data_IF_047716175565
#
_entry.id   IF_047716175565
#
_cell.length_a   1.000
_cell.length_b   1.000
_cell.length_c   1.000
_cell.angle_alpha   90.00
_cell.angle_beta   90.00
_cell.angle_gamma   90.00
#
_symmetry.space_group_name_H-M   'P 1'
#
loop_
_entity.id
_entity.type
_entity.pdbx_description
1 polymer ?
#
# COMPACT_ATOMS: atom_id res chain seq x y z
N UNK A 1 -11.17 4.07 36.22
CA UNK A 1 -10.78 4.53 35.45
C UNK A 1 -10.21 3.53 34.16
N UNK A 2 -10.55 4.37 32.63
CA UNK A 2 -10.65 3.43 31.66
C UNK A 2 -9.56 3.32 31.53
N UNK A 3 -9.49 1.24 31.02
CA UNK A 3 -7.71 1.57 30.37
C UNK A 3 -7.55 2.74 29.32
N UNK A 4 -6.01 2.97 29.38
CA UNK A 4 -5.25 3.87 28.44
C UNK A 4 -5.30 2.86 26.97
N UNK A 5 -6.39 3.59 26.11
CA UNK A 5 -6.54 2.51 24.89
C UNK A 5 -4.76 2.89 23.92
N UNK A 6 -4.64 1.22 23.86
CA UNK A 6 -3.61 1.11 23.45
C UNK A 6 -3.22 1.35 21.88
N UNK A 7 -3.37 2.65 21.60
CA UNK A 7 -3.37 3.31 20.52
C UNK A 7 -1.70 3.43 19.86
N UNK A 8 -1.37 2.71 18.73
CA UNK A 8 -0.24 2.72 17.86
C UNK A 8 -0.25 3.84 16.65
N UNK A 9 0.95 4.33 16.54
CA UNK A 9 1.29 4.43 15.22
C UNK A 9 2.18 4.17 14.24
N UNK A 10 2.06 4.21 12.59
CA UNK A 10 3.49 3.33 12.00
C UNK A 10 4.96 4.27 12.04
N UNK A 11 5.70 4.26 11.43
CA UNK A 11 6.96 4.75 11.56
C UNK A 11 7.61 3.67 10.42
N UNK A 12 7.96 4.76 9.15
CA UNK A 12 8.32 4.13 7.92
C UNK A 12 9.51 5.27 8.03
N UNK A 13 10.80 5.05 7.09
CA UNK A 13 12.04 5.54 7.03
C UNK A 13 11.76 6.06 5.29
N UNK A 14 12.23 7.24 5.82
CA UNK A 14 12.15 7.88 4.07
C UNK A 14 11.14 8.13 3.07
N UNK A 15 11.18 8.59 1.93
CA UNK A 15 9.57 8.39 1.32
C UNK A 15 9.37 7.32 1.40
N UNK A 16 8.12 6.80 0.37
CA UNK A 16 7.64 5.49 0.22
C UNK A 16 6.07 5.75 -1.09
N UNK A 17 6.13 4.96 -1.63
CA UNK A 17 4.72 4.61 -2.57
C UNK A 17 3.57 4.10 -1.71
N UNK A 18 2.05 4.38 -1.82
CA UNK A 18 1.22 3.78 -1.62
C UNK A 18 0.56 3.90 -2.99
N UNK A 19 0.25 2.62 -3.75
CA UNK A 19 -0.36 2.40 -4.73
C UNK A 19 -1.95 1.12 -4.53
N UNK A 20 -2.54 1.88 -4.63
CA UNK A 20 -4.28 1.79 -4.85
C UNK A 20 -4.79 0.91 -5.97
N UNK A 21 -5.08 -0.63 -5.71
CA UNK A 21 -5.37 -1.10 -7.16
C UNK A 21 -7.04 -1.65 -6.28
N UNK A 22 -8.07 -1.29 -8.20
CA UNK A 22 -9.57 -2.37 -7.38
C UNK A 22 -9.91 -2.40 -8.73
N UNK A 23 -10.91 -2.99 -8.36
CA UNK A 23 -11.63 -3.64 -9.83
C UNK A 23 -13.55 -3.19 -9.59
N UNK A 24 -13.78 -2.86 -10.68
CA UNK A 24 -15.36 -2.22 -10.61
C UNK A 24 -16.18 -4.32 -11.21
N UNK A 25 -16.44 -5.09 -10.23
CA UNK A 25 -17.22 -6.38 -10.62
C UNK A 25 -18.54 -5.67 -11.38
N UNK A 26 -18.57 -6.95 -12.42
CA UNK A 26 -19.56 -7.23 -12.92
C UNK A 26 -21.02 -7.82 -12.60
N UNK A 27 -21.54 -7.88 -10.86
CA UNK A 27 -21.88 -8.44 -10.46
C UNK A 27 -23.55 -9.77 -10.72
N UNK A 28 -23.61 -9.23 -11.70
CA UNK A 28 -24.22 -10.07 -12.53
C UNK A 28 -23.61 -11.22 -13.39
N UNK A 29 -22.49 -11.48 -13.82
CA UNK A 29 -21.27 -12.26 -13.76
C UNK A 29 -20.55 -12.69 -13.24
N UNK A 30 -20.66 -12.50 -12.18
CA UNK A 30 -19.09 -12.58 -10.89
C UNK A 30 -17.80 -14.22 -11.59
N UNK A 31 -18.72 -15.22 -12.37
CA UNK A 31 -17.38 -16.04 -12.94
C UNK A 31 -17.05 -15.09 -14.20
N UNK A 32 -17.63 -14.48 -14.89
CA UNK A 32 -16.76 -13.85 -15.71
C UNK A 32 -15.87 -12.72 -14.92
N UNK A 33 -15.82 -12.02 -14.42
CA UNK A 33 -15.64 -10.76 -13.59
C UNK A 33 -14.31 -11.85 -13.02
N UNK A 34 -14.42 -12.53 -12.49
CA UNK A 34 -13.19 -13.82 -11.71
C UNK A 34 -12.21 -13.89 -12.97
N UNK A 35 -12.93 -14.50 -13.56
CA UNK A 35 -11.88 -14.67 -15.06
C UNK A 35 -10.99 -13.69 -15.95
N UNK A 36 -12.32 -12.48 -16.00
CA UNK A 36 -11.69 -10.97 -16.81
C UNK A 36 -10.58 -10.42 -15.95
N UNK A 37 -10.34 -10.70 -14.51
CA UNK A 37 -9.22 -10.32 -13.59
C UNK A 37 -7.89 -11.28 -13.17
N UNK A 38 -8.18 -12.45 -14.46
CA UNK A 38 -7.04 -13.30 -14.32
C UNK A 38 -7.27 -14.80 -13.59
N UNK A 39 -8.35 -14.91 -12.96
CA UNK A 39 -8.60 -16.22 -12.19
C UNK A 39 -7.19 -16.16 -11.02
N UNK A 40 -6.55 -17.45 -10.87
CA UNK A 40 -5.27 -17.99 -9.98
C UNK A 40 -4.49 -17.05 -10.40
N UNK A 41 -4.04 -16.48 -12.17
CA UNK A 41 -2.79 -16.15 -12.26
C UNK A 41 -3.32 -14.48 -12.21
N UNK A 42 -4.61 -13.90 -11.75
CA UNK A 42 -4.48 -12.89 -11.17
C UNK A 42 -3.61 -11.42 -10.22
N UNK A 43 -3.79 -10.42 -9.69
CA UNK A 43 -3.59 -9.85 -8.36
C UNK A 43 -2.51 -10.94 -7.30
N UNK A 44 -3.33 -11.84 -7.28
CA UNK A 44 -2.56 -13.03 -5.80
C UNK A 44 -1.41 -13.41 -6.35
N UNK A 45 -1.41 -14.08 -7.64
CA UNK A 45 -0.34 -14.73 -8.53
C UNK A 45 0.79 -13.36 -8.17
N UNK A 46 0.36 -12.12 -8.66
CA UNK A 46 1.77 -11.11 -9.16
C UNK A 46 2.10 -10.76 -7.47
N UNK A 47 1.08 -10.47 -6.52
CA UNK A 47 1.72 -10.09 -4.99
C UNK A 47 2.58 -11.70 -4.57
N UNK A 48 2.40 -12.90 -4.64
CA UNK A 48 3.14 -13.70 -4.03
C UNK A 48 4.49 -13.47 -4.72
N UNK A 49 4.82 -13.11 -6.46
CA UNK A 49 5.91 -13.08 -7.24
C UNK A 49 6.85 -11.87 -6.60
N UNK A 50 5.70 -10.78 -6.02
CA UNK A 50 6.22 -9.58 -5.18
C UNK A 50 6.98 -9.71 -3.93
N UNK A 51 6.67 -10.53 -3.25
CA UNK A 51 6.73 -10.93 -1.54
C UNK A 51 7.81 -11.81 -2.31
N UNK A 52 8.34 -12.71 -3.11
CA UNK A 52 9.19 -13.70 -3.66
C UNK A 52 10.54 -12.87 -3.62
N UNK A 53 10.29 -11.90 -4.45
CA UNK A 53 11.33 -11.01 -5.11
C UNK A 53 11.32 -9.95 -4.50
N UNK A 54 11.85 -9.46 -2.78
CA UNK A 54 11.65 -8.29 -2.18
C UNK A 54 12.66 -7.35 -2.30
N UNK A 55 13.73 -7.23 -3.60
CA UNK A 55 14.58 -6.59 -4.26
C UNK A 55 13.63 -5.82 -5.39
N UNK A 56 12.10 -6.35 -5.68
CA UNK A 56 11.43 -5.43 -6.65
C UNK A 56 10.90 -4.39 -6.28
N UNK A 57 11.12 -3.92 -4.78
CA UNK A 57 10.48 -3.34 -3.97
C UNK A 57 9.50 -2.91 -2.97
N UNK A 58 8.63 -4.29 -3.28
CA UNK A 58 7.18 -4.48 -2.96
C UNK A 58 7.22 -4.29 -0.92
N UNK A 59 7.10 -3.20 0.13
CA UNK A 59 7.08 -3.30 1.29
C UNK A 59 6.09 -4.04 1.93
N UNK A 60 5.07 -4.08 1.25
CA UNK A 60 3.95 -4.97 1.95
C UNK A 60 2.72 -4.32 1.33
N UNK A 61 1.41 -5.62 1.21
CA UNK A 61 0.52 -5.16 1.19
C UNK A 61 -0.96 -5.53 1.76
N UNK A 62 -1.93 -5.08 1.64
CA UNK A 62 -3.47 -5.47 2.33
C UNK A 62 -4.08 -6.15 1.45
N UNK A 63 -4.86 -6.95 1.04
CA UNK A 63 -5.79 -7.49 0.75
C UNK A 63 -7.09 -6.98 1.17
N UNK A 64 -8.01 -5.80 0.30
CA UNK A 64 -9.24 -6.10 0.66
C UNK A 64 -10.14 -6.26 -0.43
N UNK A 65 -11.31 -6.36 -0.53
CA UNK A 65 -11.81 -6.35 -1.42
C UNK A 65 -12.83 -5.06 -1.52
N UNK A 66 -13.55 -3.71 -2.27
CA UNK A 66 -12.91 -4.05 -3.99
C UNK A 66 -11.39 -3.62 -4.04
N UNK A 67 -10.01 -3.14 -3.38
CA UNK A 67 -9.17 -2.64 -3.24
C UNK A 67 -7.81 -3.17 -2.38
N UNK A 68 -7.16 -3.88 -3.26
CA UNK A 68 -5.69 -3.72 -3.03
C UNK A 68 -4.91 -2.45 -2.71
N UNK A 69 -4.40 -2.42 -1.32
CA UNK A 69 -3.21 -1.27 -1.09
C UNK A 69 -2.14 -2.04 -0.96
N UNK A 70 -1.28 -1.40 -1.93
CA UNK A 70 0.49 -1.88 -1.68
C UNK A 70 1.34 -0.89 -1.16
N UNK A 71 2.39 -1.04 -0.26
CA UNK A 71 3.34 -0.28 0.08
C UNK A 71 4.38 -0.33 -0.90
N UNK A 72 4.94 0.73 -1.62
CA UNK A 72 6.79 0.09 -2.41
C UNK A 72 7.39 1.18 -2.32
N UNK A 73 8.73 0.82 -1.90
CA UNK A 73 9.92 1.71 -1.52
C UNK A 73 10.08 3.03 -2.65
N UNK A 74 9.65 2.78 -3.30
CA UNK A 74 9.49 4.20 -4.07
C UNK A 74 8.91 3.85 -5.64
N UNK A 75 9.07 4.93 -6.11
CA UNK A 75 8.42 5.05 -7.52
C UNK A 75 8.86 4.24 -8.71
N UNK A 76 10.16 4.02 -8.92
CA UNK A 76 10.75 3.86 -9.79
C UNK A 76 10.82 1.72 -9.58
N UNK A 77 10.76 1.46 -8.16
CA UNK A 77 10.47 0.18 -8.23
C UNK A 77 9.23 -0.43 -8.58
N UNK A 78 8.07 0.57 -8.54
CA UNK A 78 6.83 0.18 -8.77
C UNK A 78 6.77 0.62 -10.10
N UNK A 79 7.09 1.15 -11.01
CA UNK A 79 7.79 1.46 -12.54
C UNK A 79 8.14 0.29 -13.08
N UNK A 80 9.45 -0.21 -12.50
CA UNK A 80 10.24 -0.82 -13.00
C UNK A 80 9.69 -2.48 -12.81
N UNK A 81 8.87 -2.98 -12.42
CA UNK A 81 8.31 -3.68 -11.87
C UNK A 81 7.08 -4.30 -13.17
N UNK A 82 6.52 -2.84 -13.30
CA UNK A 82 5.19 -2.95 -13.87
C UNK A 82 5.50 -2.63 -15.57
N UNK A 83 6.98 -2.58 -16.19
CA UNK A 83 7.54 -2.55 -17.33
C UNK A 83 8.25 -3.55 -17.78
N UNK A 84 8.78 -4.54 -16.55
CA UNK A 84 9.79 -5.77 -17.14
C UNK A 84 8.90 -6.73 -17.59
N UNK A 85 9.72 -7.26 -18.86
CA UNK A 85 8.92 -8.37 -19.70
C UNK A 85 9.09 -9.78 -18.90
N UNK A 86 10.05 -9.77 -17.92
CA UNK A 86 10.42 -11.19 -17.18
C UNK A 86 9.06 -11.43 -15.98
N UNK A 87 8.88 -10.12 -15.32
CA UNK A 87 7.85 -10.23 -14.25
C UNK A 87 6.22 -9.81 -14.72
N UNK A 88 5.01 -11.03 -14.26
CA UNK A 88 3.92 -11.01 -14.12
C UNK A 88 2.80 -10.01 -14.74
N UNK A 89 3.73 -8.97 -14.37
CA UNK A 89 2.32 -7.77 -14.50
C UNK A 89 1.85 -6.92 -15.76
N UNK A 90 2.98 -7.48 -17.09
CA UNK A 90 2.55 -7.22 -18.54
C UNK A 90 2.12 -8.19 -19.37
N UNK A 91 2.06 -9.37 -18.55
CA UNK A 91 1.20 -10.65 -19.47
C UNK A 91 -0.59 -10.78 -18.66
N UNK A 92 -0.31 -10.69 -17.35
CA UNK A 92 -2.18 -9.80 -16.89
C UNK A 92 -1.86 -8.99 -17.29
N UNK A 93 -1.64 -7.86 -17.52
CA UNK A 93 -2.49 -6.86 -18.03
C UNK A 93 -3.09 -6.81 -19.67
N UNK A 94 -1.88 -6.92 -20.81
CA UNK A 94 -2.42 -7.95 -22.01
C UNK A 94 -3.65 -8.95 -21.66
N UNK A 95 -3.44 -9.94 -21.23
CA UNK A 95 -4.86 -10.62 -20.79
C UNK A 95 -5.49 -9.91 -20.05
N UNK A 96 -6.27 -9.16 -19.36
CA UNK A 96 -6.81 -8.53 -19.10
C UNK A 96 -7.55 -7.76 -19.99
N UNK A 97 -6.97 -7.20 -20.95
CA UNK A 97 -7.65 -6.23 -22.07
C UNK A 97 -8.10 -7.43 -23.30
N UNK A 98 -7.33 -8.71 -23.63
CA UNK A 98 -8.13 -9.71 -24.53
C UNK A 98 -9.08 -10.26 -23.83
N UNK A 99 -9.29 -10.27 -22.22
CA UNK A 99 -10.93 -11.02 -22.17
C UNK A 99 -11.82 -9.99 -22.03
N UNK A 100 -11.28 -8.80 -21.24
CA UNK A 100 -12.62 -8.09 -20.82
C UNK A 100 -13.50 -7.37 -21.93
N UNK A 101 -14.62 -7.25 -20.95
CA UNK A 101 -15.59 -7.10 -22.16
C UNK A 101 -16.52 -6.27 -21.14
N UNK A 102 -16.53 -6.23 -19.48
CA UNK A 102 -17.22 -5.65 -18.78
C UNK A 102 -16.85 -5.47 -17.42
N UNK A 103 -15.91 -5.63 -16.94
CA UNK A 103 -15.02 -5.33 -15.83
C UNK A 103 -13.99 -4.66 -15.34
N UNK A 104 -14.43 -3.67 -14.57
CA UNK A 104 -13.35 -2.18 -14.51
C UNK A 104 -12.31 -2.75 -13.69
N UNK A 105 -11.05 -1.56 -14.31
CA UNK A 105 -10.03 -2.02 -13.02
C UNK A 105 -9.44 -0.68 -12.84
N UNK A 106 -9.40 -0.10 -12.08
CA UNK A 106 -8.68 1.41 -11.90
C UNK A 106 -7.57 1.40 -10.51
N UNK A 107 -6.33 2.57 -10.93
CA UNK A 107 -5.64 2.27 -9.94
C UNK A 107 -5.19 3.48 -9.27
N UNK A 108 -4.80 3.96 -8.32
CA UNK A 108 -4.30 5.55 -7.50
C UNK A 108 -2.95 5.27 -7.37
N UNK A 109 -2.14 6.09 -7.19
CA UNK A 109 -0.41 6.21 -6.85
C UNK A 109 -0.02 7.45 -6.37
N UNK A 110 0.13 7.26 -5.04
CA UNK A 110 0.77 8.56 -4.15
C UNK A 110 1.85 8.34 -3.77
N UNK A 111 3.10 9.46 -3.76
CA UNK A 111 4.44 9.62 -3.64
C UNK A 111 4.70 10.11 -2.19
N UNK A 112 4.37 9.55 -1.08
CA UNK A 112 4.42 9.92 0.05
C UNK A 112 6.29 10.04 0.22
N UNK A 113 6.21 11.45 1.16
CA UNK A 113 7.43 12.14 1.25
C UNK A 113 7.67 12.04 3.02
N UNK A 114 8.67 11.64 2.99
CA UNK A 114 9.60 11.19 4.61
C UNK A 114 8.65 12.04 5.58
N UNK A 115 7.73 11.36 6.86
CA UNK A 115 7.52 12.14 7.89
C UNK A 115 5.80 12.68 7.44
N UNK A 116 5.51 12.91 5.78
CA UNK A 116 3.94 13.48 5.58
C UNK A 116 2.98 12.41 5.41
N UNK A 117 2.94 11.56 6.37
CA UNK A 117 1.66 11.01 6.51
C UNK A 117 1.34 11.02 8.15
N UNK A 118 0.16 10.13 8.19
CA UNK A 118 -0.47 9.48 9.79
C UNK A 118 -1.32 8.57 8.93
N UNK A 119 -0.95 7.75 10.59
CA UNK A 119 -1.60 6.46 10.50
C UNK A 119 -1.69 5.75 12.28
N UNK A 120 -2.76 5.42 12.38
CA UNK A 120 -3.28 5.28 14.00
C UNK A 120 -3.52 4.08 14.02
N UNK A 121 -3.46 3.20 15.17
CA UNK A 121 -3.80 2.03 14.85
C UNK A 121 -4.67 1.67 16.24
N UNK A 122 -5.83 1.37 16.66
CA UNK A 122 -6.51 1.18 18.05
C UNK A 122 -7.08 -0.31 18.09
N UNK A 123 -6.84 -1.47 18.77
CA UNK A 123 -7.20 -2.45 19.35
C UNK A 123 -7.57 -3.36 17.96
N UNK A 124 -6.24 -3.36 17.60
CA UNK A 124 -6.27 -4.27 16.06
C UNK A 124 -4.15 -5.13 15.76
N UNK A 125 -4.23 -5.77 14.88
CA UNK A 125 -3.14 -6.18 14.83
C UNK A 125 -2.37 -5.58 13.75
N UNK A 126 -0.80 -5.86 13.95
CA UNK A 126 -0.35 -4.46 12.36
C UNK A 126 -1.53 -5.22 10.84
N UNK A 127 -2.04 -3.40 10.30
CA UNK A 127 -2.28 -3.47 9.62
C UNK A 127 -1.63 -2.47 8.65
N UNK A 128 -2.18 -2.58 7.48
CA UNK A 128 -1.62 -1.19 6.35
C UNK A 128 -0.37 -1.14 6.52
N UNK A 129 -0.01 0.72 7.01
CA UNK A 129 0.95 1.04 6.85
C UNK A 129 1.79 0.18 7.99
N UNK A 130 1.47 -0.25 9.16
CA UNK A 130 1.95 -0.58 10.41
C UNK A 130 2.28 -2.22 9.88
N UNK A 131 2.15 -2.76 9.24
CA UNK A 131 2.70 -3.89 8.80
C UNK A 131 3.96 -4.45 7.88
N UNK A 132 4.45 -2.56 7.16
CA UNK A 132 5.62 -2.07 6.68
C UNK A 132 6.25 -1.24 7.22
N UNK A 133 6.12 -0.59 8.02
CA UNK A 133 6.76 0.31 9.11
C UNK A 133 7.08 -0.57 10.53
N UNK A 134 7.36 0.37 11.19
CA UNK A 134 7.43 0.12 12.75
C UNK A 134 6.29 0.83 13.48
N UNK A 135 5.65 -0.10 14.75
CA UNK A 135 5.20 -0.02 15.53
C UNK A 135 5.06 0.59 16.58
N UNK A 136 4.92 1.61 16.87
CA UNK A 136 5.32 2.53 18.16
C UNK A 136 3.95 2.95 18.97
N UNK A 137 4.06 3.01 20.11
CA UNK A 137 2.99 3.72 20.84
C UNK A 137 2.81 5.21 20.32
N UNK A 138 2.06 5.36 20.48
CA UNK A 138 0.71 6.50 20.18
C UNK A 138 1.27 7.56 21.39
N UNK A 139 2.32 8.74 21.40
CA UNK A 139 2.40 9.66 22.50
C UNK A 139 0.85 10.65 22.49
N UNK A 140 0.90 11.44 24.19
CA UNK A 140 -0.18 11.86 23.88
C UNK A 140 -1.17 13.29 22.93
N UNK A 141 -2.11 13.21 22.71
CA UNK A 141 -2.51 13.23 21.67
C UNK A 141 -2.47 15.06 21.49
N UNK A 142 -1.27 14.96 20.20
CA UNK A 142 -1.18 16.29 19.61
C UNK A 142 -2.08 15.82 18.22
N UNK A 143 -2.72 17.05 17.42
CA UNK A 143 -4.02 17.20 16.51
C UNK A 143 -3.51 16.58 15.47
N UNK A 144 -4.43 16.21 14.15
CA UNK A 144 -4.02 15.30 13.21
C UNK A 144 -2.73 16.08 12.50
N UNK A 145 -3.08 17.28 12.49
CA UNK A 145 -2.44 18.28 11.33
C UNK A 145 -0.94 18.49 12.56
N UNK A 146 -0.49 18.31 13.92
CA UNK A 146 0.49 18.11 14.67
C UNK A 146 1.20 16.70 14.21
N UNK A 147 0.45 15.89 14.15
CA UNK A 147 1.17 14.63 13.90
C UNK A 147 1.81 14.17 12.38
N UNK A 148 1.30 15.00 11.71
CA UNK A 148 1.50 15.21 10.06
C UNK A 148 3.28 16.22 10.08
N UNK A 149 2.68 17.36 10.60
CA UNK A 149 3.76 18.37 10.98
C UNK A 149 5.01 17.59 11.73
N UNK A 150 4.92 17.04 13.20
CA UNK A 150 5.59 17.20 14.09
C UNK A 150 7.38 16.50 13.36
N UNK A 151 7.21 15.58 11.95
CA UNK A 151 8.69 14.97 11.42
C UNK A 151 9.09 15.88 10.78
N UNK A 152 8.38 16.63 10.50
CA UNK A 152 9.45 17.77 9.67
C UNK A 152 10.63 18.54 10.58
N UNK A 153 9.94 18.92 11.84
CA UNK A 153 11.30 19.50 12.80
C UNK A 153 12.06 18.83 13.51
N UNK A 154 12.09 17.27 13.42
CA UNK A 154 12.97 16.92 13.94
C UNK A 154 14.51 16.66 13.33
N UNK A 155 14.64 17.41 11.95
CA UNK A 155 15.63 17.41 10.89
C UNK A 155 15.72 18.85 11.24
N UNK A 156 15.60 20.15 11.44
CA UNK A 156 15.82 21.42 11.53
C UNK A 156 16.09 21.86 13.23
N UNK A 157 17.38 22.19 13.44
CA UNK A 157 17.62 23.03 14.75
C UNK A 157 17.91 22.62 15.77
N UNK A 158 19.33 22.10 16.10
CA UNK A 158 20.07 22.41 17.53
C UNK A 158 20.17 24.07 17.31
N UNK A 159 20.08 24.79 18.21
CA UNK A 159 20.55 26.22 17.89
C UNK A 159 21.17 25.97 19.13
N UNK A 160 22.89 25.85 18.73
CA UNK A 160 24.06 26.10 20.03
C UNK A 160 24.19 27.49 19.98
N UNK A 161 24.22 28.12 20.99
CA UNK A 161 24.20 29.06 21.31
C UNK A 161 23.56 30.64 21.32
#
# INVERSE_FOLDING_TARGET
>A
MAPAQDRKTAEVDGDFVVFLIGARPDLRHPVRTFLDLGGRRGMRHMLDHLVAHPEKGLLGYTMGFPVIVQYWRSFEHLEAFARDQDDPHLEAWRNYYRRNGRTGIWHETYLVKAGQYEAIYGNMPPFGLGKVGRLVPLSDASTARLRVRRRDDVDGTVPTG
#
